data_IF_175937430690
#
_entry.id   IF_175937430690
#
_cell.length_a   1.000
_cell.length_b   1.000
_cell.length_c   1.000
_cell.angle_alpha   90.00
_cell.angle_beta   90.00
_cell.angle_gamma   90.00
#
_symmetry.space_group_name_H-M   'P 1'
#
loop_
_entity.id
_entity.type
_entity.pdbx_description
1 polymer ?
#
# COMPACT_ATOMS: atom_id res chain seq x y z
N UNK A 1 -28.87 -19.10 69.36
CA UNK A 1 -27.63 -18.91 69.28
C UNK A 1 -27.21 -17.32 69.36
N UNK A 2 -26.01 -17.40 69.99
CA UNK A 2 -25.57 -16.10 70.64
C UNK A 2 -24.68 -15.21 69.89
N UNK A 3 -24.61 -14.06 70.47
CA UNK A 3 -23.96 -12.92 69.46
C UNK A 3 -23.00 -13.06 68.98
N UNK A 4 -22.15 -13.62 69.90
CA UNK A 4 -21.03 -14.40 69.33
C UNK A 4 -20.70 -15.09 68.15
N UNK A 5 -21.42 -16.49 68.14
CA UNK A 5 -21.59 -17.32 67.29
C UNK A 5 -22.24 -16.85 65.62
N UNK A 6 -22.85 -15.53 65.54
CA UNK A 6 -23.57 -14.86 64.55
C UNK A 6 -22.08 -14.23 63.66
N UNK A 7 -21.61 -13.35 65.06
CA UNK A 7 -20.23 -12.60 64.20
C UNK A 7 -19.31 -13.38 63.61
N UNK A 8 -19.27 -14.78 64.16
CA UNK A 8 -18.11 -15.58 63.66
C UNK A 8 -18.19 -16.10 62.20
N UNK A 9 -19.64 -15.93 62.20
CA UNK A 9 -20.32 -16.71 60.69
C UNK A 9 -20.12 -15.64 59.63
N UNK A 10 -20.52 -14.75 59.73
CA UNK A 10 -20.32 -13.78 58.95
C UNK A 10 -18.81 -13.51 58.55
N UNK A 11 -17.87 -13.38 59.87
CA UNK A 11 -16.87 -13.12 59.26
C UNK A 11 -16.01 -14.37 57.84
N UNK A 12 -16.53 -15.20 58.36
CA UNK A 12 -16.30 -16.73 57.76
C UNK A 12 -16.66 -16.57 56.52
N UNK A 13 -18.12 -16.22 55.93
CA UNK A 13 -18.43 -15.78 54.53
C UNK A 13 -17.64 -14.87 54.06
N UNK A 14 -17.53 -13.70 55.01
CA UNK A 14 -16.48 -12.17 54.28
C UNK A 14 -15.17 -12.80 53.97
N UNK A 15 -14.64 -14.04 54.61
CA UNK A 15 -13.41 -14.78 53.79
C UNK A 15 -13.55 -15.37 52.66
N UNK A 16 -14.34 -16.58 52.63
CA UNK A 16 -14.66 -16.58 51.28
C UNK A 16 -14.69 -16.03 50.21
N UNK A 17 -15.61 -14.60 50.26
CA UNK A 17 -16.10 -13.82 49.46
C UNK A 17 -14.41 -13.15 48.76
N UNK A 18 -13.89 -12.95 49.74
CA UNK A 18 -12.46 -12.50 49.50
C UNK A 18 -11.64 -13.26 48.29
N UNK A 19 -11.72 -14.41 48.61
CA UNK A 19 -11.06 -15.93 47.81
C UNK A 19 -11.39 -15.61 46.66
N UNK A 20 -12.69 -15.69 46.65
CA UNK A 20 -13.33 -15.85 45.19
C UNK A 20 -13.02 -14.50 44.41
N UNK A 21 -13.16 -13.70 45.48
CA UNK A 21 -13.12 -12.18 44.09
C UNK A 21 -11.26 -12.25 43.77
N UNK A 22 -10.72 -12.56 44.92
CA UNK A 22 -9.11 -12.46 44.27
C UNK A 22 -8.90 -13.57 42.88
N UNK A 23 -9.30 -14.81 43.22
CA UNK A 23 -9.27 -15.69 41.96
C UNK A 23 -10.01 -14.69 40.81
N UNK A 24 -11.39 -14.31 40.72
CA UNK A 24 -12.03 -13.81 39.53
C UNK A 24 -11.12 -12.64 38.96
N UNK A 25 -10.29 -11.88 40.47
CA UNK A 25 -9.30 -10.41 39.19
C UNK A 25 -8.48 -10.76 39.03
N UNK A 26 -7.78 -12.19 39.15
CA UNK A 26 -6.75 -13.18 38.89
C UNK A 26 -6.78 -13.22 37.29
N UNK A 27 -8.43 -14.00 37.05
CA UNK A 27 -8.53 -14.17 35.95
C UNK A 27 -8.91 -13.38 35.12
N UNK A 28 -9.45 -12.03 35.50
CA UNK A 28 -9.83 -10.96 34.35
C UNK A 28 -8.19 -10.29 34.29
N UNK A 29 -7.51 -9.78 35.31
CA UNK A 29 -6.22 -9.46 34.66
C UNK A 29 -4.79 -10.33 33.46
N UNK A 30 -5.46 -11.49 33.47
CA UNK A 30 -4.95 -13.06 32.79
C UNK A 30 -5.80 -12.26 31.32
N UNK A 31 -6.85 -12.01 31.02
CA UNK A 31 -7.92 -12.25 30.05
C UNK A 31 -7.34 -10.81 28.96
N UNK A 32 -7.09 -9.83 30.27
CA UNK A 32 -6.97 -8.65 30.07
C UNK A 32 -5.52 -8.31 28.87
N UNK A 33 -4.64 -9.12 29.50
CA UNK A 33 -3.55 -9.17 28.98
C UNK A 33 -3.57 -9.57 27.84
N UNK A 34 -4.64 -11.32 27.28
CA UNK A 34 -4.27 -11.60 26.35
C UNK A 34 -5.17 -10.85 25.32
N UNK A 35 -6.20 -10.08 25.64
CA UNK A 35 -6.90 -9.14 24.89
C UNK A 35 -5.94 -8.33 24.55
N UNK A 36 -4.98 -7.50 25.05
CA UNK A 36 -4.04 -6.57 24.80
C UNK A 36 -3.08 -6.90 23.40
N UNK A 37 -2.36 -8.07 23.76
CA UNK A 37 -1.86 -8.80 23.23
C UNK A 37 -2.42 -9.33 21.66
N UNK A 38 -3.75 -9.62 21.73
CA UNK A 38 -4.34 -9.62 20.42
C UNK A 38 -4.66 -8.45 19.66
N UNK A 39 -4.75 -7.70 20.36
CA UNK A 39 -5.09 -6.17 19.90
C UNK A 39 -4.17 -5.53 19.12
N UNK A 40 -2.95 -5.49 20.13
CA UNK A 40 -1.48 -5.33 19.60
C UNK A 40 -1.14 -6.27 17.94
N UNK A 41 -1.16 -7.23 18.22
CA UNK A 41 -1.04 -8.21 17.06
C UNK A 41 -2.32 -8.17 15.77
N UNK A 42 -3.02 -7.75 16.10
CA UNK A 42 -4.27 -7.24 15.43
C UNK A 42 -3.30 -5.93 14.54
N UNK A 43 -2.96 -4.57 15.31
CA UNK A 43 -3.12 -3.63 14.64
C UNK A 43 -1.63 -3.87 13.78
N UNK A 44 -0.35 -4.49 14.21
CA UNK A 44 0.64 -4.82 13.07
C UNK A 44 0.34 -5.25 12.08
N UNK A 45 -0.90 -6.40 11.71
CA UNK A 45 -1.17 -7.09 11.01
C UNK A 45 -2.11 -6.10 10.07
N UNK A 46 -2.99 -5.17 10.39
CA UNK A 46 -3.49 -4.61 9.33
C UNK A 46 -2.74 -3.71 8.74
N UNK A 47 -1.83 -2.82 9.70
CA UNK A 47 -0.45 -1.60 9.21
C UNK A 47 0.16 -2.34 8.09
N UNK A 48 0.86 -3.74 8.21
CA UNK A 48 1.34 -4.65 7.11
C UNK A 48 0.58 -4.77 6.35
N UNK A 49 -0.74 -5.17 5.97
CA UNK A 49 -1.81 -5.31 5.02
C UNK A 49 -2.01 -4.08 4.30
N UNK A 50 -1.87 -2.87 4.77
CA UNK A 50 -2.60 -2.00 4.43
C UNK A 50 -1.04 -1.36 3.75
N UNK A 51 0.42 -1.42 4.70
CA UNK A 51 1.51 -1.09 3.88
C UNK A 51 1.65 -1.69 2.45
N UNK A 52 1.59 -2.62 1.96
CA UNK A 52 1.90 -4.46 1.59
C UNK A 52 0.70 -3.69 0.14
N UNK A 53 -0.31 -3.36 0.35
CA UNK A 53 -1.40 -3.00 -0.65
C UNK A 53 -1.55 -1.83 -1.44
N UNK A 54 -0.98 -0.46 -0.45
CA UNK A 54 -0.06 0.71 -1.07
C UNK A 54 0.98 0.37 -2.33
N UNK A 55 1.37 -0.30 -1.89
CA UNK A 55 3.03 -0.96 -2.30
C UNK A 55 2.72 -1.10 -3.88
N UNK A 56 1.68 -2.67 -3.64
CA UNK A 56 1.04 -3.30 -4.63
C UNK A 56 0.35 -1.95 -5.88
N UNK A 57 -0.65 -1.17 -5.50
CA UNK A 57 -1.08 -0.36 -5.80
C UNK A 57 -0.19 0.79 -6.66
N UNK A 58 0.66 0.91 -6.29
CA UNK A 58 1.92 1.81 -6.60
C UNK A 58 2.53 1.03 -7.68
N UNK A 59 3.05 -0.21 -8.19
CA UNK A 59 3.19 -0.58 -8.58
C UNK A 59 2.33 -1.30 -9.89
N UNK A 60 1.00 -1.23 -10.19
CA UNK A 60 -0.17 -1.99 -10.88
C UNK A 60 -0.21 -0.48 -11.30
N UNK A 61 -0.04 0.52 -10.67
CA UNK A 61 -0.26 1.98 -11.68
C UNK A 61 0.89 2.23 -12.34
N UNK A 62 2.01 2.37 -11.98
CA UNK A 62 3.32 2.11 -13.12
C UNK A 62 3.26 1.13 -13.88
N UNK A 63 3.48 0.27 -13.46
CA UNK A 63 3.04 -0.69 -14.80
C UNK A 63 1.69 -0.58 -15.50
N UNK A 64 0.49 0.19 -15.46
CA UNK A 64 -0.49 0.84 -16.28
C UNK A 64 -0.04 1.78 -17.40
N UNK A 65 0.88 3.00 -16.75
CA UNK A 65 1.37 3.96 -17.16
C UNK A 65 2.27 3.48 -18.26
N UNK A 66 3.40 2.20 -18.09
CA UNK A 66 4.29 1.92 -19.14
C UNK A 66 3.42 1.14 -20.38
N UNK A 67 2.18 0.24 -19.75
CA UNK A 67 1.85 0.04 -20.79
C UNK A 67 0.76 0.88 -21.51
N UNK A 68 0.27 1.82 -21.48
CA UNK A 68 -0.21 2.94 -22.23
C UNK A 68 0.75 4.01 -23.16
N UNK A 69 2.24 3.93 -22.35
CA UNK A 69 3.03 4.54 -22.64
C UNK A 69 3.49 4.08 -24.25
N UNK A 70 3.88 2.50 -24.28
CA UNK A 70 4.05 1.95 -25.27
C UNK A 70 3.34 1.88 -26.27
N UNK A 71 2.07 1.37 -25.85
CA UNK A 71 1.12 1.61 -26.74
C UNK A 71 1.31 3.09 -27.60
N UNK A 72 1.33 4.38 -26.57
CA UNK A 72 1.39 5.39 -27.82
C UNK A 72 2.63 5.55 -28.83
N UNK A 73 3.51 5.08 -28.33
CA UNK A 73 4.60 4.91 -29.17
C UNK A 73 4.30 3.96 -30.35
N UNK A 74 3.81 2.45 -30.14
CA UNK A 74 3.87 1.81 -31.05
C UNK A 74 2.65 2.82 -32.23
N UNK A 75 1.64 3.60 -32.03
CA UNK A 75 1.11 4.43 -32.90
C UNK A 75 1.82 5.35 -33.43
N UNK A 76 2.85 6.30 -32.41
CA UNK A 76 3.68 7.48 -33.66
C UNK A 76 5.08 6.69 -34.20
N UNK A 77 5.34 5.35 -34.03
CA UNK A 77 5.73 4.79 -35.00
C UNK A 77 4.91 4.10 -36.50
N UNK A 78 4.05 4.13 -36.22
CA UNK A 78 2.84 3.34 -36.87
C UNK A 78 2.71 4.60 -38.11
N UNK A 79 2.29 6.03 -37.52
CA UNK A 79 1.85 7.42 -38.45
C UNK A 79 2.85 7.70 -38.74
N UNK A 80 4.59 7.80 -38.23
CA UNK A 80 5.79 8.38 -39.11
C UNK A 80 5.88 7.58 -40.45
N UNK A 81 5.80 5.97 -40.08
CA UNK A 81 6.11 5.09 -41.33
C UNK A 81 5.04 5.32 -42.16
N UNK A 82 3.41 5.72 -42.28
CA UNK A 82 2.92 5.96 -42.84
C UNK A 82 2.53 7.11 -43.56
N UNK A 83 3.13 8.33 -42.88
CA UNK A 83 3.11 9.52 -43.37
C UNK A 83 4.32 10.04 -44.10
N UNK A 84 5.46 9.40 -44.03
CA UNK A 84 7.08 9.68 -43.90
C UNK A 84 7.91 8.79 -44.84
N UNK A 85 7.00 7.70 -44.96
CA UNK A 85 7.80 6.75 -45.81
C UNK A 85 8.80 6.24 -45.26
N UNK A 86 9.08 6.69 -44.02
CA UNK A 86 10.62 5.92 -43.17
C UNK A 86 10.71 5.16 -41.78
N UNK A 87 11.68 4.14 -41.80
CA UNK A 87 11.46 3.56 -40.23
C UNK A 87 11.63 4.67 -39.59
N UNK A 88 11.07 4.76 -38.31
CA UNK A 88 11.53 5.80 -37.33
C UNK A 88 12.09 5.58 -36.55
N UNK A 89 13.50 5.61 -36.06
CA UNK A 89 14.35 5.37 -35.43
C UNK A 89 13.43 5.95 -33.66
N UNK A 90 12.96 5.69 -33.29
CA UNK A 90 12.29 6.62 -32.03
C UNK A 90 12.27 6.14 -30.67
N UNK A 91 13.55 6.50 -30.37
CA UNK A 91 13.94 6.04 -28.71
C UNK A 91 12.53 6.59 -28.33
N UNK A 92 12.13 5.88 -27.54
CA UNK A 92 11.12 6.62 -26.63
C UNK A 92 11.36 7.40 -25.37
N UNK A 93 11.29 8.57 -25.10
CA UNK A 93 11.35 9.25 -23.90
C UNK A 93 9.88 10.49 -23.19
N UNK A 94 9.86 9.37 -22.57
CA UNK A 94 8.74 10.03 -21.17
C UNK A 94 9.85 10.53 -20.30
N UNK A 95 9.72 11.75 -19.07
CA UNK A 95 8.56 12.42 -18.94
C UNK A 95 8.86 13.82 -19.16
N UNK A 96 9.17 13.95 -20.25
CA UNK A 96 10.29 15.59 -20.39
C UNK A 96 10.13 16.03 -21.66
N UNK A 97 9.29 15.49 -22.65
CA UNK A 97 9.05 16.22 -24.12
C UNK A 97 8.93 17.85 -23.56
N UNK A 98 8.54 18.07 -22.21
CA UNK A 98 8.67 19.95 -21.84
C UNK A 98 9.82 20.51 -22.38
N UNK A 99 11.23 19.89 -23.11
CA UNK A 99 12.20 20.73 -24.19
C UNK A 99 11.51 20.38 -25.56
N UNK A 100 10.46 20.96 -26.44
CA UNK A 100 10.41 20.89 -27.31
C UNK A 100 11.37 20.60 -28.33
N UNK A 101 11.54 19.92 -29.25
CA UNK A 101 12.19 19.97 -30.68
C UNK A 101 11.62 18.69 -31.37
N UNK A 102 10.37 18.41 -31.54
CA UNK A 102 9.75 17.76 -32.88
C UNK A 102 10.61 18.51 -33.89
N UNK A 103 11.24 19.84 -34.06
CA UNK A 103 11.88 20.10 -35.33
C UNK A 103 13.44 19.05 -35.87
N UNK A 104 13.92 18.18 -34.66
CA UNK A 104 14.99 17.65 -34.79
C UNK A 104 14.44 16.64 -35.40
N UNK A 105 13.81 15.48 -35.55
CA UNK A 105 12.96 14.88 -36.05
C UNK A 105 12.73 14.90 -37.70
N UNK A 106 12.65 16.43 -38.09
CA UNK A 106 12.70 16.34 -39.32
C UNK A 106 13.55 17.36 -39.61
N UNK A 107 14.63 17.23 -39.19
CA UNK A 107 16.42 18.07 -40.09
C UNK A 107 17.26 16.96 -40.89
N UNK A 108 16.35 16.32 -42.13
CA UNK A 108 17.50 16.36 -43.32
C UNK A 108 16.79 16.03 -44.42
N UNK A 109 15.43 16.33 -44.94
CA UNK A 109 15.22 15.84 -46.55
C UNK A 109 14.92 17.39 -47.07
N UNK A 110 15.40 17.92 -47.33
CA UNK A 110 15.36 18.88 -48.53
C UNK A 110 16.33 20.46 -48.46
N UNK A 111 17.34 20.71 -49.82
CA UNK A 111 17.29 20.31 -50.95
C UNK A 111 19.06 20.39 -50.88
N UNK A 112 19.11 19.28 -51.79
CA UNK A 112 20.84 18.93 -52.71
C UNK A 112 20.46 19.01 -53.77
N UNK A 113 20.15 19.65 -54.42
CA UNK A 113 19.75 19.64 -55.91
C UNK A 113 20.78 20.97 -56.45
N UNK A 114 21.85 21.08 -56.46
CA UNK A 114 22.78 20.79 -57.77
C UNK A 114 23.26 22.19 -58.23
N UNK A 115 24.13 22.76 -58.29
CA UNK A 115 25.11 23.34 -58.99
C UNK A 115 25.41 22.76 -60.01
N UNK A 116 24.81 22.76 -61.12
CA UNK A 116 25.36 23.20 -62.79
C UNK A 116 24.57 24.33 -63.47
#
# INVERSE_FOLDING_TARGET
>A
MSVSEANTSEHEVLRQRITELESENSKTNADKAVIENLFNGLRVNVMNEYTRRDAEKAEYKKELESKKNRKFQEKCILIAQVLLGEEPNVEYRPSFMRGLELDAFFRHHHDSSEDI
#
